data_IF_979961930388
#
_entry.id   IF_979961930388
#
_cell.length_a   1.000
_cell.length_b   1.000
_cell.length_c   1.000
_cell.angle_alpha   90.00
_cell.angle_beta   90.00
_cell.angle_gamma   90.00
#
_symmetry.space_group_name_H-M   'P 1'
#
loop_
_entity.id
_entity.type
_entity.pdbx_description
1 polymer ?
#
# COMPACT_ATOMS: atom_id res chain seq x y z
N UNK A 1 17.59 3.33 -48.17
CA UNK A 1 17.28 4.44 -47.26
C UNK A 1 16.02 4.66 -46.07
N UNK A 2 16.06 4.50 -45.00
CA UNK A 2 14.52 4.11 -44.42
C UNK A 2 14.29 5.98 -44.46
N UNK A 3 13.17 6.11 -44.02
CA UNK A 3 12.70 7.56 -44.02
C UNK A 3 12.62 8.51 -43.33
N UNK A 4 12.57 9.55 -43.31
CA UNK A 4 13.10 10.60 -41.91
C UNK A 4 11.99 10.48 -40.74
N UNK A 5 11.92 9.86 -40.12
CA UNK A 5 11.39 9.98 -38.71
C UNK A 5 10.69 11.36 -38.30
N UNK A 6 9.67 11.66 -38.09
CA UNK A 6 9.35 13.08 -37.60
C UNK A 6 10.01 13.43 -36.24
N UNK A 7 11.26 14.17 -36.32
CA UNK A 7 11.32 14.92 -34.84
C UNK A 7 10.92 15.52 -34.44
N UNK A 8 9.81 15.82 -33.88
CA UNK A 8 8.81 16.70 -32.83
C UNK A 8 10.01 17.30 -31.70
N UNK A 9 10.63 18.50 -32.20
CA UNK A 9 11.37 18.90 -31.23
C UNK A 9 10.52 19.14 -29.62
N UNK A 10 10.60 18.99 -28.54
CA UNK A 10 9.93 18.73 -27.26
C UNK A 10 9.79 20.69 -26.92
N UNK A 11 8.84 20.86 -27.08
CA UNK A 11 8.55 22.48 -26.47
C UNK A 11 8.93 23.27 -25.49
N UNK A 12 9.38 24.30 -25.18
CA UNK A 12 10.33 24.74 -24.54
C UNK A 12 8.91 24.53 -22.82
N UNK A 13 9.59 24.51 -21.76
CA UNK A 13 9.06 24.82 -20.72
C UNK A 13 9.44 25.97 -19.38
N UNK A 14 8.03 26.62 -19.42
CA UNK A 14 7.66 27.80 -18.87
C UNK A 14 7.35 26.89 -17.19
N UNK A 15 8.58 27.14 -16.34
CA UNK A 15 8.60 26.85 -14.89
C UNK A 15 8.07 28.62 -14.16
N UNK A 16 6.66 28.91 -14.19
CA UNK A 16 6.37 30.10 -13.06
C UNK A 16 4.94 29.63 -12.54
N UNK A 17 4.64 29.26 -11.15
CA UNK A 17 3.44 29.92 -10.75
C UNK A 17 3.83 29.10 -9.33
N UNK A 18 4.25 30.14 -8.30
CA UNK A 18 4.23 29.12 -6.78
C UNK A 18 2.73 29.27 -6.19
N UNK A 19 2.24 28.14 -6.44
CA UNK A 19 0.61 28.07 -5.31
C UNK A 19 0.92 28.01 -4.03
N UNK A 20 0.91 29.13 -3.14
CA UNK A 20 0.64 29.03 -1.96
C UNK A 20 -0.85 28.27 -1.73
N UNK A 21 -0.32 27.24 -0.63
CA UNK A 21 -1.21 26.36 0.03
C UNK A 21 -1.56 26.83 1.31
N UNK A 22 -2.41 27.20 1.71
CA UNK A 22 -3.13 27.04 3.02
C UNK A 22 -3.75 26.00 3.46
N UNK A 23 -2.95 25.52 4.65
CA UNK A 23 -3.00 23.86 5.04
C UNK A 23 -4.16 24.02 6.40
N UNK A 24 -5.32 23.58 6.34
CA UNK A 24 -6.40 23.64 7.65
C UNK A 24 -6.72 22.33 8.30
N UNK A 25 -6.17 22.33 9.22
CA UNK A 25 -5.84 21.48 10.22
C UNK A 25 -6.99 20.24 10.57
N UNK A 26 -7.47 19.69 10.18
CA UNK A 26 -9.02 18.80 10.70
C UNK A 26 -8.94 18.09 11.23
N UNK A 27 -9.68 17.46 12.53
CA UNK A 27 -9.57 16.09 13.08
C UNK A 27 -8.91 14.85 12.55
N UNK A 28 -9.69 14.52 11.41
CA UNK A 28 -9.64 13.74 10.40
C UNK A 28 -7.99 13.83 10.11
N UNK A 29 -7.29 14.92 9.58
CA UNK A 29 -5.70 14.81 9.23
C UNK A 29 -5.28 14.50 10.45
N UNK A 30 -5.48 14.61 11.55
CA UNK A 30 -4.44 14.21 12.77
C UNK A 30 -4.67 13.16 12.80
N UNK A 31 -5.89 12.32 12.89
CA UNK A 31 -6.07 10.52 12.88
C UNK A 31 -5.38 10.06 12.11
N UNK A 32 -5.15 10.70 10.72
CA UNK A 32 -4.85 9.62 9.50
C UNK A 32 -3.42 9.45 9.65
N UNK A 33 -2.72 11.02 10.59
CA UNK A 33 -1.17 10.91 10.91
C UNK A 33 -0.81 9.71 11.53
N UNK A 34 -1.58 10.06 12.92
CA UNK A 34 -1.56 9.19 14.13
C UNK A 34 -1.53 7.57 13.19
N UNK A 35 -2.36 7.52 12.63
CA UNK A 35 -2.70 5.94 12.30
C UNK A 35 -1.45 5.36 11.42
N UNK A 36 -1.14 6.54 10.30
CA UNK A 36 -0.06 5.98 9.47
C UNK A 36 1.26 6.08 9.77
N UNK A 37 1.85 6.40 11.19
CA UNK A 37 2.95 6.42 11.99
C UNK A 37 2.73 5.34 12.90
N UNK A 38 1.32 4.63 13.60
CA UNK A 38 1.66 3.39 14.39
C UNK A 38 1.93 2.29 13.78
N UNK A 39 0.71 2.22 12.92
CA UNK A 39 1.29 0.97 11.38
C UNK A 39 2.24 0.97 10.98
N UNK A 40 3.06 1.87 10.04
CA UNK A 40 4.51 1.50 10.03
C UNK A 40 5.45 1.53 11.07
N UNK A 41 5.35 2.08 12.52
CA UNK A 41 6.27 1.70 13.41
C UNK A 41 6.33 0.20 13.35
N UNK A 42 4.78 -0.35 13.89
CA UNK A 42 4.60 -1.71 14.32
C UNK A 42 4.90 -2.54 13.19
N UNK A 43 5.30 -2.59 11.66
CA UNK A 43 5.70 -2.94 10.48
C UNK A 43 7.69 -2.71 10.46
N UNK A 44 8.24 -2.16 11.07
CA UNK A 44 9.23 -1.89 11.18
C UNK A 44 9.68 -0.80 9.87
N UNK A 45 8.48 0.14 8.93
CA UNK A 45 8.43 0.76 8.18
C UNK A 45 8.92 0.11 6.54
N UNK A 46 8.56 -1.53 6.86
CA UNK A 46 8.90 -2.20 6.09
C UNK A 46 7.26 -2.54 5.28
N UNK A 47 7.28 -3.03 3.83
CA UNK A 47 6.43 -3.36 3.17
C UNK A 47 6.24 -4.66 3.36
N UNK A 48 4.53 -5.06 4.30
CA UNK A 48 4.43 -6.64 4.69
C UNK A 48 4.22 -7.34 3.66
N UNK A 49 4.39 -6.86 2.43
CA UNK A 49 3.88 -8.39 1.09
C UNK A 49 5.22 -8.11 0.47
N UNK A 50 6.05 -7.70 0.08
CA UNK A 50 7.64 -7.67 -0.39
C UNK A 50 8.85 -7.96 0.43
N UNK A 51 8.26 -7.16 1.63
CA UNK A 51 9.72 -7.50 2.72
C UNK A 51 10.41 -6.27 2.29
N UNK A 52 10.70 -5.00 1.35
CA UNK A 52 11.35 -4.21 1.10
C UNK A 52 10.95 -2.99 2.08
N UNK A 53 12.51 -2.70 3.12
CA UNK A 53 12.42 -1.30 3.70
C UNK A 53 13.02 -0.51 3.11
N UNK A 54 12.40 0.58 2.42
CA UNK A 54 13.23 1.64 1.59
C UNK A 54 12.84 3.01 2.37
N UNK A 55 13.60 3.59 2.96
CA UNK A 55 13.69 4.65 3.46
C UNK A 55 14.78 5.71 3.12
N UNK A 56 14.24 6.99 2.90
CA UNK A 56 15.11 8.24 1.91
C UNK A 56 15.78 8.79 2.97
N UNK A 57 16.72 9.63 2.32
CA UNK A 57 17.79 10.50 2.75
C UNK A 57 16.79 11.37 4.34
N UNK A 58 15.81 11.24 4.06
CA UNK A 58 15.17 12.54 5.36
C UNK A 58 14.44 11.33 6.40
N UNK A 59 14.60 9.99 6.17
CA UNK A 59 13.88 9.32 7.45
C UNK A 59 12.52 8.74 6.91
N UNK A 60 12.18 8.95 5.42
CA UNK A 60 10.53 8.61 5.00
C UNK A 60 10.94 7.63 4.80
N UNK A 61 10.08 6.64 5.25
CA UNK A 61 9.74 5.40 4.24
C UNK A 61 8.85 5.41 3.06
N UNK A 62 8.97 4.47 2.24
CA UNK A 62 7.90 4.67 0.67
C UNK A 62 6.88 4.19 1.25
N UNK A 63 6.61 3.21 2.28
CA UNK A 63 5.55 2.54 2.87
C UNK A 63 4.21 3.26 3.10
N UNK A 64 2.90 3.26 2.49
CA UNK A 64 1.78 3.51 3.22
C UNK A 64 1.28 2.73 4.45
N UNK A 65 0.43 3.44 5.09
CA UNK A 65 -0.81 2.11 5.91
C UNK A 65 -1.80 2.57 5.26
N UNK A 66 -1.93 1.18 4.87
CA UNK A 66 -3.67 0.78 3.85
C UNK A 66 -4.12 0.45 5.18
N UNK A 67 -5.87 0.79 5.02
CA UNK A 67 -6.54 -0.07 6.00
C UNK A 67 -7.01 -1.73 5.47
N UNK A 68 -7.05 -2.78 5.81
CA UNK A 68 -7.53 -3.34 5.56
C UNK A 68 -9.42 -3.67 5.81
N UNK A 69 -10.04 -3.61 6.38
CA UNK A 69 -10.90 -2.67 6.56
C UNK A 69 -11.00 -1.10 5.96
N UNK A 70 -11.69 -0.49 5.34
CA UNK A 70 -11.45 0.71 4.73
C UNK A 70 -12.57 1.56 5.64
N UNK A 71 -12.13 2.68 6.26
CA UNK A 71 -12.77 3.74 6.96
C UNK A 71 -14.43 3.99 6.94
N UNK A 72 -14.75 4.55 5.26
CA UNK A 72 -15.79 4.46 4.13
C UNK A 72 -16.47 2.58 4.92
N UNK A 73 -16.49 1.71 5.13
CA UNK A 73 -17.13 0.45 5.60
C UNK A 73 -17.08 0.37 6.91
N UNK A 74 -17.23 2.01 7.87
CA UNK A 74 -16.81 1.48 9.70
C UNK A 74 -15.80 0.51 9.88
N UNK A 75 -14.55 0.61 9.12
CA UNK A 75 -13.20 0.16 9.39
C UNK A 75 -12.50 0.98 10.75
N UNK A 76 -11.83 0.41 11.66
CA UNK A 76 -11.25 1.19 12.72
C UNK A 76 -9.74 1.63 12.55
N UNK A 77 -9.54 3.58 12.95
CA UNK A 77 -7.88 3.39 13.04
C UNK A 77 -6.83 3.08 13.93
N UNK A 78 -6.82 1.19 14.02
CA UNK A 78 -6.34 0.96 14.77
C UNK A 78 -4.85 -0.64 13.70
N UNK A 79 -3.87 -0.64 14.55
CA UNK A 79 -3.27 -1.51 14.25
C UNK A 79 -3.29 -2.63 13.75
N UNK A 80 -4.04 -3.33 13.92
CA UNK A 80 -5.05 -4.98 13.52
C UNK A 80 -5.49 -4.43 12.47
N UNK A 81 -5.81 -3.62 12.32
CA UNK A 81 -6.68 -3.14 10.75
C UNK A 81 -5.78 -2.47 9.93
N UNK A 82 -4.63 -2.61 10.33
CA UNK A 82 -3.36 -2.41 9.25
C UNK A 82 -2.29 -2.97 8.58
N UNK A 83 -1.86 -2.21 7.64
CA UNK A 83 -0.92 -2.89 6.74
C UNK A 83 -0.01 -1.86 6.18
N UNK A 84 1.43 -1.86 6.08
CA UNK A 84 2.19 -0.97 5.99
C UNK A 84 2.27 -1.60 4.31
N UNK A 85 2.48 -1.07 3.02
CA UNK A 85 2.11 -1.59 2.08
C UNK A 85 2.95 -0.50 1.20
N UNK A 86 4.07 -0.61 0.55
CA UNK A 86 4.45 -0.33 -0.84
C UNK A 86 3.68 0.15 -2.15
N UNK A 87 3.89 1.49 -2.70
CA UNK A 87 2.57 1.85 -4.04
C UNK A 87 2.05 0.40 -4.50
N UNK A 88 2.86 0.05 -5.57
CA UNK A 88 2.58 -0.90 -5.97
C UNK A 88 1.78 -1.76 -4.76
N UNK A 89 2.25 -2.63 -3.89
CA UNK A 89 1.19 -3.50 -2.97
C UNK A 89 0.10 -2.73 -2.59
N UNK A 90 -0.07 -1.80 -2.18
CA UNK A 90 -1.22 -1.32 -1.84
C UNK A 90 -2.14 -1.08 -2.88
N UNK A 91 -1.68 -0.98 -4.09
CA UNK A 91 -2.77 -0.68 -5.32
C UNK A 91 -3.56 -2.16 -5.79
N UNK A 92 -2.44 -2.93 -5.28
CA UNK A 92 -2.80 -4.97 -5.83
C UNK A 92 -3.71 -4.84 -4.77
N UNK A 93 -3.98 -4.78 -3.32
CA UNK A 93 -4.66 -4.98 -2.39
C UNK A 93 -5.95 -4.18 -2.16
N UNK A 94 -5.79 -3.10 -2.64
CA UNK A 94 -6.87 -1.99 -2.86
C UNK A 94 -7.90 -2.44 -4.40
N UNK A 95 -7.12 -2.91 -5.24
CA UNK A 95 -7.57 -3.43 -6.30
C UNK A 95 -8.43 -5.14 -6.36
N UNK A 96 -8.00 -5.93 -5.06
CA UNK A 96 -8.71 -6.88 -5.11
C UNK A 96 -7.65 -7.97 -6.09
N UNK A 97 -6.66 -7.46 -6.57
CA UNK A 97 -5.18 -8.53 -7.10
C UNK A 97 -4.40 -9.04 -5.95
N UNK A 98 -4.39 -8.96 -4.68
CA UNK A 98 -3.89 -9.56 -3.88
C UNK A 98 -4.86 -9.73 -2.38
N UNK A 99 -5.05 -10.81 -1.54
CA UNK A 99 -5.78 -10.39 0.00
C UNK A 99 -5.02 -11.42 0.06
N UNK A 100 -4.95 -11.73 1.68
CA UNK A 100 -4.45 -12.45 2.24
C UNK A 100 -5.39 -13.61 3.42
N UNK A 101 -4.67 -14.80 3.70
CA UNK A 101 -5.74 -15.53 4.40
C UNK A 101 -5.46 -15.26 6.17
N UNK A 102 -6.37 -15.76 6.72
CA UNK A 102 -6.33 -15.61 8.35
C UNK A 102 -4.80 -15.99 8.88
N UNK A 103 -4.15 -16.89 8.02
CA UNK A 103 -2.59 -17.33 8.68
C UNK A 103 -1.67 -16.44 8.07
N UNK A 104 -1.67 -15.45 7.25
CA UNK A 104 -1.52 -14.39 6.26
C UNK A 104 -0.51 -15.04 5.37
N UNK A 105 -1.29 -16.16 4.51
CA UNK A 105 -1.04 -16.23 3.53
C UNK A 105 -1.26 -15.37 2.56
N UNK A 106 -0.58 -15.09 1.35
CA UNK A 106 -0.71 -14.03 0.49
C UNK A 106 -1.55 -15.00 -0.88
N UNK A 107 -2.98 -14.49 -1.09
CA UNK A 107 -3.69 -15.13 -1.79
C UNK A 107 -3.28 -14.00 -3.25
N UNK A 108 -3.42 -14.38 -4.04
CA UNK A 108 -3.10 -14.00 -6.09
C UNK A 108 -4.87 -14.11 -6.48
N UNK A 109 -5.49 -12.97 -6.96
CA UNK A 109 -6.70 -13.46 -7.32
C UNK A 109 -6.30 -14.12 -9.07
N UNK A 110 -7.65 -15.14 -9.31
CA UNK A 110 -6.97 -15.35 -10.43
C UNK A 110 -7.10 -14.30 -11.81
N UNK A 111 -7.55 -13.31 -11.59
CA UNK A 111 -8.33 -12.46 -12.41
C UNK A 111 -6.28 -11.43 -12.88
N UNK A 112 -5.87 -11.66 -12.48
CA UNK A 112 -4.01 -11.52 -12.74
C UNK A 112 -3.98 -11.49 -13.70
N UNK A 113 -3.74 -10.26 -14.44
CA UNK A 113 -3.07 -11.09 -15.86
C UNK A 113 -1.56 -11.21 -15.98
N UNK A 114 -0.81 -11.04 -15.14
CA UNK A 114 0.47 -11.86 -14.78
C UNK A 114 0.75 -12.27 -13.61
N UNK A 115 0.34 -13.12 -13.52
CA UNK A 115 0.38 -13.87 -12.00
C UNK A 115 1.62 -13.94 -11.57
N UNK A 116 3.09 -14.19 -12.39
CA UNK A 116 4.16 -14.64 -11.99
C UNK A 116 4.47 -12.90 -11.61
N UNK A 117 4.71 -12.16 -12.41
CA UNK A 117 5.07 -10.57 -12.02
C UNK A 117 4.83 -10.35 -10.33
N UNK A 118 3.11 -11.23 -10.31
CA UNK A 118 2.79 -10.60 -8.59
C UNK A 118 3.97 -11.52 -7.71
N UNK A 119 3.65 -12.97 -8.26
CA UNK A 119 4.47 -13.65 -7.45
C UNK A 119 5.66 -13.32 -6.99
N UNK A 120 6.68 -12.65 -8.06
CA UNK A 120 7.84 -12.27 -7.94
C UNK A 120 7.90 -10.77 -7.40
N UNK A 121 7.02 -10.19 -6.79
CA UNK A 121 6.84 -8.99 -5.87
C UNK A 121 6.93 -9.49 -4.66
N UNK A 122 5.99 -10.74 -4.62
CA UNK A 122 5.59 -11.17 -3.16
C UNK A 122 7.13 -12.18 -2.38
N UNK A 123 7.31 -11.38 -1.06
CA UNK A 123 8.93 -12.21 -0.39
C UNK A 123 8.95 -13.59 -0.53
N UNK A 124 9.69 -13.77 -0.50
CA UNK A 124 9.81 -15.91 -0.94
C UNK A 124 9.17 -16.69 -0.10
N UNK A 125 8.71 -16.06 1.21
CA UNK A 125 7.53 -17.08 2.53
C UNK A 125 6.46 -16.94 1.57
N UNK A 126 6.02 -16.18 0.65
CA UNK A 126 4.66 -16.11 0.45
C UNK A 126 3.84 -15.69 1.17
N UNK A 127 3.87 -15.17 2.25
CA UNK A 127 3.36 -14.90 3.69
C UNK A 127 3.78 -13.49 3.80
N UNK A 128 2.64 -12.80 4.56
CA UNK A 128 2.63 -11.35 4.71
C UNK A 128 3.25 -10.78 5.92
N UNK A 129 4.73 -10.36 6.18
CA UNK A 129 4.96 -10.13 7.13
C UNK A 129 4.45 -9.23 8.33
N UNK A 130 4.24 -9.90 9.31
CA UNK A 130 3.43 -9.01 10.55
C UNK A 130 4.04 -8.94 11.84
N UNK A 131 3.31 -7.47 12.55
CA UNK A 131 3.93 -7.19 13.29
C UNK A 131 4.71 -7.81 14.78
N UNK A 132 5.50 -7.68 15.32
CA UNK A 132 6.28 -8.45 16.48
C UNK A 132 5.45 -9.04 17.24
N UNK A 133 4.15 -8.06 17.59
CA UNK A 133 3.67 -8.02 19.14
C UNK A 133 2.63 -8.11 18.35
N UNK A 134 1.82 -10.15 18.54
CA UNK A 134 0.68 -10.22 18.31
C UNK A 134 -0.58 -9.98 18.99
N UNK A 135 -0.69 -8.71 18.85
CA UNK A 135 -1.89 -7.61 19.39
C UNK A 135 -2.24 -6.60 17.95
N UNK A 136 -1.05 -6.81 17.39
CA UNK A 136 -0.76 -5.30 16.81
C UNK A 136 -0.66 -6.32 15.35
N UNK A 137 -1.20 -7.95 15.09
CA UNK A 137 -1.12 -8.18 13.61
C UNK A 137 -2.73 -8.16 13.43
N UNK A 138 -2.70 -8.32 11.95
CA UNK A 138 -3.85 -8.25 10.97
C UNK A 138 -4.90 -9.17 11.60
N UNK A 139 -6.41 -8.15 12.22
CA UNK A 139 -7.18 -8.86 12.83
C UNK A 139 -7.72 -10.05 11.84
N UNK A 140 -8.07 -11.56 11.90
CA UNK A 140 -9.00 -11.96 11.07
C UNK A 140 -9.97 -11.59 10.53
N UNK A 141 -10.99 -10.85 11.55
CA UNK A 141 -12.25 -10.17 11.40
C UNK A 141 -11.99 -9.05 9.66
N UNK A 142 -11.08 -8.70 10.11
CA UNK A 142 -10.72 -7.30 9.10
C UNK A 142 -10.34 -8.24 7.68
N UNK A 143 -9.24 -9.75 7.71
CA UNK A 143 -9.00 -9.99 6.21
C UNK A 143 -9.93 -11.00 6.08
N UNK A 144 -10.78 -11.34 6.40
CA UNK A 144 -12.22 -11.90 5.98
C UNK A 144 -13.14 -10.70 5.20
N UNK A 145 -13.26 -9.74 6.14
CA UNK A 145 -14.23 -8.64 5.42
C UNK A 145 -13.50 -8.31 3.93
N UNK A 146 -12.01 -8.12 3.98
CA UNK A 146 -11.49 -7.58 2.48
C UNK A 146 -11.68 -8.89 1.60
N UNK A 147 -11.51 -9.97 1.89
CA UNK A 147 -11.85 -11.42 1.19
C UNK A 147 -13.03 -11.26 0.45
N UNK A 148 -14.04 -10.70 1.19
CA UNK A 148 -15.26 -10.78 1.01
C UNK A 148 -15.91 -9.92 0.00
N UNK A 149 -15.28 -8.76 0.49
CA UNK A 149 -15.68 -7.02 0.04
C UNK A 149 -14.81 -6.55 -1.24
N UNK A 150 -13.49 -6.90 -1.14
CA UNK A 150 -12.44 -5.81 -2.05
C UNK A 150 -11.99 -7.15 -2.84
N UNK A 151 -11.47 -8.65 -2.62
CA UNK A 151 -10.71 -9.33 -3.00
C UNK A 151 -11.67 -10.28 -4.17
N UNK A 152 -11.00 -9.76 -5.55
CA UNK A 152 -11.27 -10.53 -6.90
C UNK A 152 -10.96 -12.15 -7.04
N UNK A 153 -11.98 -13.11 -6.84
CA UNK A 153 -11.82 -14.43 -6.56
C UNK A 153 -11.75 -15.03 -8.10
#
# INVERSE_FOLDING_TARGET
MPPNGFSEEQAPFAFEESREHVSYLSSRIVRNRVFRRIVLHAYDERCAISGLKLINGGGRAEVAAAHIQPVQANGPDIVSNGLALSGTAHWMFDRGMISLTDDLDVLISRHANDPDGVRAFINRSGRAIAPQRAFERPHPHFLRWHREHCFKQ
#
